data_IF_883671492083
#
_entry.id   IF_883671492083
#
_cell.length_a   1.000
_cell.length_b   1.000
_cell.length_c   1.000
_cell.angle_alpha   90.00
_cell.angle_beta   90.00
_cell.angle_gamma   90.00
#
_symmetry.space_group_name_H-M   'P 1'
#
loop_
_entity.id
_entity.type
_entity.pdbx_description
1 polymer ?
#
# COMPACT_ATOMS: atom_id res chain seq x y z
N UNK A 1 11.25 -12.53 26.99
CA UNK A 1 10.63 -12.31 26.10
C UNK A 1 11.09 -12.87 25.23
N UNK A 2 11.47 -14.53 24.91
CA UNK A 2 11.65 -15.40 23.83
C UNK A 2 9.97 -15.41 22.81
N UNK A 3 9.08 -15.66 24.18
CA UNK A 3 7.31 -15.66 23.85
C UNK A 3 6.90 -14.57 22.81
N UNK A 4 7.16 -13.60 23.25
CA UNK A 4 6.52 -12.40 22.99
C UNK A 4 6.78 -12.09 21.50
N UNK A 5 8.31 -12.55 21.52
CA UNK A 5 9.07 -12.07 19.98
C UNK A 5 8.60 -12.77 19.08
N UNK A 6 8.49 -14.05 19.52
CA UNK A 6 7.95 -15.16 18.39
C UNK A 6 6.17 -14.79 17.93
N UNK A 7 5.14 -14.67 19.05
CA UNK A 7 3.85 -13.88 18.71
C UNK A 7 3.64 -12.65 18.11
N UNK A 8 4.49 -11.82 18.46
CA UNK A 8 4.73 -10.52 17.38
C UNK A 8 5.26 -11.03 15.94
N UNK A 9 5.76 -11.79 15.69
CA UNK A 9 6.60 -12.30 14.33
C UNK A 9 5.54 -13.18 13.61
N UNK A 10 4.19 -13.37 14.49
CA UNK A 10 2.94 -14.12 14.14
C UNK A 10 2.12 -13.38 13.04
N UNK A 11 2.43 -11.82 13.50
CA UNK A 11 1.50 -10.46 13.29
C UNK A 11 1.94 -10.29 12.05
N UNK A 12 3.76 -9.92 12.68
CA UNK A 12 4.56 -8.76 11.53
C UNK A 12 5.94 -9.53 11.22
N UNK A 13 6.08 -10.16 10.17
CA UNK A 13 7.50 -10.97 10.19
C UNK A 13 8.29 -10.17 10.59
N UNK A 14 8.69 -8.85 10.24
CA UNK A 14 9.64 -8.13 10.48
C UNK A 14 9.44 -7.30 12.08
N UNK A 15 10.37 -8.04 13.18
CA UNK A 15 10.29 -7.83 14.27
C UNK A 15 12.16 -7.37 14.92
N UNK A 16 12.50 -5.98 14.71
CA UNK A 16 13.37 -5.94 15.78
C UNK A 16 13.44 -5.35 17.07
N UNK A 17 14.32 -5.77 17.91
CA UNK A 17 13.99 -5.55 19.87
C UNK A 17 14.90 -4.98 20.88
N UNK A 18 14.95 -4.34 21.12
CA UNK A 18 16.39 -3.48 21.73
C UNK A 18 16.18 -3.80 23.41
N UNK A 19 17.07 -3.26 23.62
CA UNK A 19 16.85 -3.04 25.25
C UNK A 19 17.59 -1.76 25.50
N UNK A 20 18.30 -1.22 25.10
CA UNK A 20 18.42 0.36 24.75
C UNK A 20 18.15 1.24 24.04
N UNK A 21 17.22 2.16 24.34
CA UNK A 21 16.25 3.22 23.79
C UNK A 21 17.33 3.67 22.51
N UNK A 22 19.07 4.28 22.93
CA UNK A 22 19.44 4.47 21.75
C UNK A 22 19.77 3.83 20.83
N UNK A 23 20.22 2.71 20.65
CA UNK A 23 20.69 1.63 19.76
C UNK A 23 18.81 1.39 18.73
N UNK A 24 18.01 2.15 19.56
CA UNK A 24 16.56 1.59 19.09
C UNK A 24 16.04 2.84 18.03
N UNK A 25 16.66 3.91 18.46
CA UNK A 25 16.24 5.02 17.73
C UNK A 25 16.98 4.99 16.68
N UNK A 26 18.08 5.05 16.90
CA UNK A 26 19.69 4.95 15.60
C UNK A 26 18.79 4.32 14.35
N UNK A 27 18.17 2.59 15.21
CA UNK A 27 17.64 2.17 13.46
C UNK A 27 16.33 2.19 13.24
N UNK A 28 15.93 3.37 13.78
CA UNK A 28 14.60 3.87 13.68
C UNK A 28 14.69 5.10 12.84
N UNK A 29 15.68 6.17 12.96
CA UNK A 29 16.10 6.91 12.25
C UNK A 29 16.81 6.84 10.81
N UNK A 30 17.34 5.58 10.84
CA UNK A 30 17.88 5.07 9.43
C UNK A 30 17.25 3.96 8.64
N UNK A 31 15.73 4.08 8.87
CA UNK A 31 14.50 2.78 8.25
C UNK A 31 14.12 3.71 7.19
N UNK A 32 13.65 3.56 6.07
CA UNK A 32 12.68 4.16 5.22
C UNK A 32 11.30 3.56 5.52
N UNK A 33 10.90 2.30 6.78
CA UNK A 33 9.95 1.81 6.52
C UNK A 33 9.16 2.64 7.61
N UNK A 34 7.80 1.97 7.50
CA UNK A 34 6.59 2.79 9.05
C UNK A 34 6.79 1.78 9.95
N UNK A 35 6.98 2.39 11.39
CA UNK A 35 7.21 1.75 12.37
C UNK A 35 6.23 1.34 13.08
N UNK A 36 5.71 0.35 13.82
CA UNK A 36 4.91 0.31 14.94
C UNK A 36 5.92 0.07 16.16
N UNK A 37 5.68 0.87 16.65
CA UNK A 37 6.92 1.33 18.11
C UNK A 37 6.00 0.52 19.46
N UNK A 38 7.00 -0.51 20.16
CA UNK A 38 6.24 -0.74 21.35
C UNK A 38 7.13 -0.79 22.42
N UNK A 39 7.03 -0.29 23.28
CA UNK A 39 7.87 -0.17 24.84
C UNK A 39 7.21 -0.79 26.19
N UNK A 40 8.55 -0.86 26.54
CA UNK A 40 8.16 -1.43 28.01
C UNK A 40 7.87 -0.51 28.77
N UNK A 41 8.41 0.53 28.82
CA UNK A 41 8.60 1.76 29.57
C UNK A 41 7.65 2.65 29.32
N UNK A 42 7.46 3.15 30.47
CA UNK A 42 6.20 4.26 30.81
C UNK A 42 6.96 5.79 30.50
N UNK A 43 8.36 5.62 30.61
CA UNK A 43 9.21 7.19 30.76
C UNK A 43 8.45 8.19 29.38
N UNK A 44 7.95 9.26 29.97
CA UNK A 44 7.95 10.56 28.75
C UNK A 44 8.49 10.76 27.90
N UNK A 45 10.26 11.16 27.93
CA UNK A 45 11.22 11.15 26.82
C UNK A 45 11.32 10.29 26.00
N UNK A 46 10.95 8.66 26.38
CA UNK A 46 11.43 7.72 25.45
C UNK A 46 9.39 8.10 24.14
N UNK A 47 8.79 8.08 24.95
CA UNK A 47 7.63 7.88 24.20
C UNK A 47 7.61 9.54 23.22
N UNK A 48 7.64 10.46 23.80
CA UNK A 48 7.70 11.49 23.04
C UNK A 48 8.78 11.52 21.93
N UNK A 49 9.70 11.14 21.94
CA UNK A 49 11.05 11.15 21.35
C UNK A 49 10.05 10.09 19.82
N UNK A 50 10.00 9.10 20.41
CA UNK A 50 9.32 8.11 18.80
C UNK A 50 7.69 9.16 18.54
N UNK A 51 6.82 9.16 19.66
CA UNK A 51 6.04 10.50 18.88
C UNK A 51 6.48 11.59 17.44
N UNK A 52 7.55 11.49 17.99
CA UNK A 52 8.02 12.94 16.81
C UNK A 52 8.68 12.63 15.55
N UNK A 53 8.76 11.39 15.47
CA UNK A 53 9.65 10.58 14.28
C UNK A 53 8.62 10.46 13.74
N UNK A 54 8.88 10.70 12.08
CA UNK A 54 8.28 10.42 10.90
C UNK A 54 7.67 8.75 10.78
N UNK A 55 8.80 8.14 10.65
CA UNK A 55 8.64 6.70 10.67
C UNK A 55 8.22 5.68 11.34
N UNK A 56 7.55 6.83 12.75
CA UNK A 56 6.92 5.76 14.14
C UNK A 56 5.36 6.73 13.18
N UNK A 57 4.71 5.66 13.22
CA UNK A 57 3.35 5.45 12.93
C UNK A 57 2.35 5.40 14.29
N UNK A 58 2.62 4.34 15.07
CA UNK A 58 1.82 4.46 16.18
C UNK A 58 3.05 3.86 17.57
N UNK A 59 2.30 3.65 18.58
CA UNK A 59 2.75 3.31 19.81
C UNK A 59 1.78 2.77 20.56
N UNK A 60 2.59 1.72 21.48
CA UNK A 60 2.20 0.90 21.87
C UNK A 60 2.95 0.73 22.91
N UNK A 61 2.53 0.87 24.43
CA UNK A 61 2.97 0.58 25.74
C UNK A 61 2.59 -0.72 26.31
N UNK A 62 3.34 -1.69 26.75
CA UNK A 62 2.80 -2.71 27.58
C UNK A 62 3.54 -2.37 28.93
N UNK A 63 2.57 -1.98 29.64
CA UNK A 63 2.68 -1.47 30.66
C UNK A 63 2.83 -2.62 32.26
N UNK A 64 3.69 -2.59 32.45
CA UNK A 64 4.53 -3.68 33.90
C UNK A 64 4.09 -3.22 35.14
N UNK A 65 4.34 -2.00 35.46
CA UNK A 65 3.63 -0.89 36.52
C UNK A 65 2.63 -0.21 36.78
N UNK A 66 2.13 -0.31 38.32
CA UNK A 66 0.82 0.36 38.25
C UNK A 66 0.98 2.00 38.20
N UNK A 67 1.87 2.90 38.17
CA UNK A 67 2.06 4.20 37.71
C UNK A 67 1.09 4.84 36.83
N UNK A 68 0.46 5.75 36.65
CA UNK A 68 -0.64 5.80 35.85
C UNK A 68 0.24 6.89 35.08
N UNK A 69 0.43 7.09 33.78
CA UNK A 69 1.14 8.15 32.88
C UNK A 69 -0.53 8.72 32.28
N UNK A 70 -0.86 9.91 32.19
CA UNK A 70 -1.34 10.58 31.06
C UNK A 70 -0.63 11.08 30.41
N UNK A 71 -0.76 11.09 28.94
CA UNK A 71 -0.25 11.10 27.55
C UNK A 71 -0.82 11.49 26.78
N UNK A 72 -0.99 12.44 26.49
CA UNK A 72 -1.96 13.46 25.25
C UNK A 72 -0.89 12.82 23.76
N UNK A 73 -0.66 11.76 23.12
CA UNK A 73 0.61 11.57 22.10
C UNK A 73 -0.19 11.39 21.09
N UNK A 74 -0.53 11.62 19.73
CA UNK A 74 -1.15 11.58 18.51
C UNK A 74 -0.72 10.02 17.91
N UNK A 75 0.16 9.65 18.37
CA UNK A 75 0.35 7.94 18.15
C UNK A 75 0.24 7.39 18.83
N UNK A 76 -0.28 7.81 19.77
CA UNK A 76 -0.19 6.59 21.33
C UNK A 76 -1.60 5.86 21.08
N UNK A 77 -1.19 4.84 20.68
CA UNK A 77 -2.82 3.48 20.42
C UNK A 77 -3.21 3.49 21.83
N UNK A 78 -2.48 2.99 22.88
CA UNK A 78 -3.05 2.74 24.44
C UNK A 78 -1.84 2.19 24.60
N UNK A 79 -2.49 2.24 26.54
CA UNK A 79 -1.65 1.40 27.60
C UNK A 79 -2.23 0.74 27.72
N UNK A 80 -1.28 -0.64 27.86
CA UNK A 80 -1.97 -2.27 27.68
C UNK A 80 -1.46 -2.84 28.96
N UNK A 81 -1.73 -4.00 29.63
CA UNK A 81 -1.68 -4.53 31.46
C UNK A 81 -1.22 -5.71 30.56
N UNK A 82 -1.75 -6.48 29.54
CA UNK A 82 -1.86 -7.64 29.36
C UNK A 82 -1.42 -7.83 27.64
N UNK A 83 -0.73 -8.50 27.73
CA UNK A 83 0.32 -8.99 26.20
C UNK A 83 -1.34 -9.03 25.32
N UNK A 84 -2.05 -10.10 25.73
CA UNK A 84 -3.22 -10.32 24.56
C UNK A 84 -4.08 -9.11 24.58
N UNK A 85 -3.95 -8.06 25.11
CA UNK A 85 -4.70 -6.81 24.98
C UNK A 85 -4.20 -6.02 24.05
N UNK A 86 -2.81 -6.02 24.07
CA UNK A 86 -1.58 -5.76 23.16
C UNK A 86 -1.72 -6.07 22.03
N UNK A 87 -1.74 -7.30 21.41
CA UNK A 87 -1.72 -7.94 20.67
C UNK A 87 -2.82 -7.86 19.49
N UNK A 88 -4.24 -8.06 20.66
CA UNK A 88 -5.41 -7.51 19.14
C UNK A 88 -5.45 -6.25 19.27
N UNK A 89 -5.36 -4.98 19.73
CA UNK A 89 -5.26 -3.94 19.47
C UNK A 89 -4.06 -3.42 18.48
N UNK A 90 -2.88 -3.98 18.35
CA UNK A 90 -2.04 -4.03 17.61
C UNK A 90 -2.38 -4.72 16.19
N UNK A 91 -2.69 -5.72 16.29
CA UNK A 91 -3.32 -6.29 15.05
C UNK A 91 -4.48 -5.53 13.88
N UNK A 92 -5.30 -5.19 14.94
CA UNK A 92 -6.27 -4.17 14.48
C UNK A 92 -5.85 -2.89 13.90
N UNK A 93 -4.99 -2.30 14.16
CA UNK A 93 -4.34 -1.05 14.06
C UNK A 93 -3.53 -1.50 12.41
N UNK A 94 -2.59 -2.42 12.40
CA UNK A 94 -1.45 -3.23 11.41
C UNK A 94 -2.98 -2.95 10.55
N UNK A 95 -3.95 -3.99 10.60
CA UNK A 95 -4.65 -3.85 8.82
C UNK A 95 -5.30 -2.69 8.73
N UNK A 96 -6.23 -1.71 9.83
CA UNK A 96 -6.47 -0.68 9.62
C UNK A 96 -5.48 0.10 8.57
N UNK A 97 -4.03 0.22 9.20
CA UNK A 97 -2.73 0.99 8.40
C UNK A 97 -2.68 0.01 6.98
N UNK A 98 -2.53 -1.20 7.41
CA UNK A 98 -2.49 -2.14 5.75
C UNK A 98 -3.82 -1.12 4.62
N UNK A 99 -4.73 -1.21 5.08
CA UNK A 99 -5.83 -0.89 4.16
C UNK A 99 -5.78 0.60 3.46
N UNK A 100 -5.20 1.60 4.34
CA UNK A 100 -4.77 2.76 4.07
C UNK A 100 -3.67 3.10 3.00
N UNK A 101 -2.83 1.85 3.37
CA UNK A 101 -1.52 1.78 2.63
C UNK A 101 -1.39 1.57 1.88
N UNK A 102 -2.06 -0.17 1.40
CA UNK A 102 -2.33 -0.75 -0.04
C UNK A 102 -3.12 0.29 -1.02
N UNK A 103 -3.99 0.70 0.18
CA UNK A 103 -4.56 2.23 -1.47
C UNK A 103 -3.74 3.51 -1.52
N UNK A 104 -2.20 3.67 -1.49
CA UNK A 104 -1.35 4.56 -1.54
C UNK A 104 -2.10 5.45 -3.10
N UNK A 105 -2.65 6.60 -2.56
CA UNK A 105 -3.15 7.29 -4.46
C UNK A 105 -1.41 8.18 -4.37
N UNK A 106 -1.40 7.82 -5.62
CA UNK A 106 -0.26 8.56 -6.41
C UNK A 106 -0.50 9.44 -7.64
N UNK A 107 -0.02 10.69 -7.30
CA UNK A 107 -0.76 12.15 -7.79
C UNK A 107 0.23 12.46 -9.03
N UNK A 108 -0.48 12.69 -10.27
CA UNK A 108 0.26 12.81 -11.82
C UNK A 108 1.78 13.33 -11.59
N UNK A 109 1.56 14.58 -11.07
CA UNK A 109 2.56 14.95 -10.57
C UNK A 109 3.91 14.35 -9.80
N UNK A 110 3.47 13.19 -9.14
CA UNK A 110 4.71 12.71 -8.17
C UNK A 110 4.93 11.39 -9.54
N UNK A 111 6.76 11.39 -9.43
CA UNK A 111 7.18 10.71 -10.56
C UNK A 111 6.93 9.30 -10.13
N UNK A 112 6.45 8.66 -8.99
CA UNK A 112 5.69 7.69 -8.59
C UNK A 112 4.54 7.07 -9.40
N UNK A 113 3.45 8.01 -9.67
CA UNK A 113 2.64 8.10 -10.74
C UNK A 113 2.74 7.52 -12.06
N UNK A 114 3.86 8.34 -12.48
CA UNK A 114 4.42 7.83 -14.17
C UNK A 114 4.90 6.32 -13.94
N UNK A 115 5.85 6.34 -13.24
CA UNK A 115 6.51 5.28 -12.66
C UNK A 115 5.72 3.60 -12.33
N UNK A 116 4.63 3.66 -12.18
CA UNK A 116 3.98 2.60 -11.85
C UNK A 116 2.69 2.35 -13.47
N UNK A 117 2.34 3.65 -14.13
CA UNK A 117 1.95 3.47 -15.13
C UNK A 117 2.60 2.94 -16.23
N UNK A 118 3.88 2.86 -15.94
CA UNK A 118 4.89 2.46 -16.91
C UNK A 118 5.39 1.33 -16.69
N UNK A 119 5.60 0.80 -15.64
CA UNK A 119 5.94 -0.69 -14.99
C UNK A 119 4.41 -1.40 -15.29
N UNK A 120 3.55 -0.72 -14.76
CA UNK A 120 2.61 -1.89 -15.45
C UNK A 120 2.43 -2.09 -16.51
N UNK A 121 2.12 -0.80 -17.86
CA UNK A 121 2.36 -1.49 -19.29
C UNK A 121 3.62 -2.76 -19.84
N UNK A 122 4.73 -2.13 -19.01
CA UNK A 122 5.81 -3.43 -18.71
C UNK A 122 4.96 -4.85 -18.52
N UNK A 123 4.76 -4.88 -17.96
CA UNK A 123 3.93 -6.19 -17.09
C UNK A 123 2.51 -6.54 -18.13
N UNK A 124 1.90 -5.81 -18.63
CA UNK A 124 1.05 -6.33 -19.70
C UNK A 124 1.20 -6.77 -20.94
N UNK A 125 2.84 -6.10 -20.93
CA UNK A 125 3.19 -6.48 -22.59
C UNK A 125 4.19 -7.59 -22.58
N UNK A 126 5.06 -7.58 -21.75
CA UNK A 126 6.18 -8.79 -21.85
C UNK A 126 5.76 -9.85 -21.13
N UNK A 127 5.85 -10.86 -21.41
CA UNK A 127 5.70 -11.89 -20.48
C UNK A 127 6.86 -11.81 -19.32
N UNK A 128 6.39 -12.87 -18.44
CA UNK A 128 7.21 -12.80 -17.05
C UNK A 128 8.07 -14.28 -17.23
N UNK A 129 9.31 -13.80 -17.07
CA UNK A 129 10.58 -14.70 -17.47
C UNK A 129 10.69 -16.14 -15.84
N UNK A 130 10.34 -15.08 -15.08
CA UNK A 130 10.00 -16.13 -13.77
C UNK A 130 9.30 -16.57 -13.47
N UNK A 131 8.76 -17.67 -12.94
CA UNK A 131 7.63 -18.27 -12.79
C UNK A 131 7.16 -18.42 -11.51
N UNK A 132 6.40 -19.01 -11.19
CA UNK A 132 5.81 -19.42 -9.87
C UNK A 132 6.87 -20.11 -9.05
N UNK A 133 7.54 -21.23 -9.86
CA UNK A 133 8.39 -21.66 -8.94
C UNK A 133 9.67 -20.50 -8.04
N UNK A 134 10.35 -20.15 -8.71
CA UNK A 134 11.29 -18.81 -8.16
C UNK A 134 9.93 -17.98 -6.88
N UNK A 135 9.18 -17.65 -7.86
CA UNK A 135 8.27 -16.52 -6.68
C UNK A 135 8.29 -17.39 -5.08
N UNK A 136 7.67 -18.78 -5.30
CA UNK A 136 7.60 -19.98 -3.94
C UNK A 136 9.08 -19.78 -2.96
N UNK A 137 10.20 -20.10 -4.00
CA UNK A 137 11.57 -20.18 -3.17
C UNK A 137 11.98 -18.72 -2.72
N UNK A 138 11.96 -17.85 -3.38
CA UNK A 138 11.91 -16.40 -2.82
C UNK A 138 11.06 -15.82 -1.20
N UNK A 139 9.84 -15.88 -1.51
CA UNK A 139 8.97 -16.22 -0.34
C UNK A 139 8.95 -17.19 0.70
N UNK A 140 9.29 -18.36 0.35
CA UNK A 140 9.11 -19.16 1.58
C UNK A 140 11.24 -18.79 2.18
N UNK A 141 12.10 -18.03 1.81
CA UNK A 141 13.03 -17.63 2.76
C UNK A 141 12.71 -16.00 3.19
N UNK A 142 12.06 -15.71 2.86
CA UNK A 142 11.51 -14.28 3.30
C UNK A 142 10.57 -14.21 4.50
N UNK A 143 9.72 -15.13 4.63
CA UNK A 143 8.69 -15.37 5.49
C UNK A 143 9.26 -16.63 6.39
N UNK A 144 10.71 -17.44 6.29
CA UNK A 144 11.25 -18.97 6.99
C UNK A 144 11.18 -18.86 8.35
N UNK A 145 10.97 -17.39 9.32
CA UNK A 145 10.52 -17.79 10.90
C UNK A 145 9.03 -17.40 11.23
N UNK A 146 7.95 -17.92 9.74
CA UNK A 146 6.74 -17.52 10.22
C UNK A 146 5.77 -18.40 9.47
N UNK A 147 5.95 -20.09 10.52
CA UNK A 147 5.33 -21.17 10.00
C UNK A 147 3.96 -21.40 9.78
N UNK A 148 2.91 -19.66 10.16
CA UNK A 148 1.62 -19.46 9.38
C UNK A 148 1.41 -19.11 8.39
N UNK A 149 2.32 -18.74 7.61
CA UNK A 149 2.79 -17.87 6.56
C UNK A 149 3.13 -19.02 5.67
N UNK A 150 3.99 -19.68 6.15
CA UNK A 150 4.57 -21.01 5.03
C UNK A 150 3.67 -21.76 4.99
N UNK A 151 2.61 -21.98 5.80
CA UNK A 151 1.44 -22.63 5.26
C UNK A 151 0.50 -22.49 3.63
N UNK A 152 0.38 -21.15 3.89
CA UNK A 152 -0.07 -20.79 3.06
C UNK A 152 0.36 -20.00 1.70
N UNK A 153 1.89 -20.33 1.69
CA UNK A 153 2.46 -20.37 0.43
C UNK A 153 2.45 -22.15 0.53
N UNK A 154 2.48 -22.90 0.79
CA UNK A 154 2.74 -24.17 0.49
C UNK A 154 0.83 -24.41 -0.45
N UNK A 155 -0.63 -23.78 0.21
CA UNK A 155 -1.54 -23.69 -0.52
C UNK A 155 -1.26 -22.89 -1.62
N UNK A 156 -0.71 -21.86 -1.81
CA UNK A 156 -0.39 -20.93 -3.13
C UNK A 156 0.18 -21.89 -4.22
N UNK A 157 1.07 -22.89 -3.46
CA UNK A 157 1.79 -23.38 -4.90
C UNK A 157 1.12 -24.74 -5.10
N UNK A 158 0.19 -25.25 -4.11
CA UNK A 158 -0.41 -26.18 -4.94
C UNK A 158 -1.64 -26.14 -5.38
N UNK A 159 -3.00 -25.04 -5.17
CA UNK A 159 -3.72 -24.80 -5.71
C UNK A 159 -4.39 -23.27 -6.43
N UNK A 160 -2.97 -22.73 -6.75
CA UNK A 160 -3.05 -21.55 -7.40
C UNK A 160 -2.97 -21.81 -9.30
N UNK A 161 -4.27 -21.12 -9.69
CA UNK A 161 -4.73 -21.34 -11.29
C UNK A 161 -4.96 -19.92 -11.80
N UNK A 162 -4.45 -19.00 -12.47
CA UNK A 162 -4.57 -17.82 -13.09
C UNK A 162 -6.09 -17.33 -13.21
N UNK A 163 -6.80 -18.16 -13.19
CA UNK A 163 -8.32 -17.71 -12.89
C UNK A 163 -8.37 -17.43 -11.68
N UNK A 164 -7.72 -17.55 -10.43
CA UNK A 164 -7.92 -17.24 -8.96
C UNK A 164 -6.65 -16.00 -9.04
N UNK A 165 -6.34 -15.83 -9.56
CA UNK A 165 -4.92 -15.44 -9.42
C UNK A 165 -5.41 -13.75 -8.56
N UNK A 166 -5.98 -13.24 -9.04
CA UNK A 166 -7.01 -11.56 -8.22
C UNK A 166 -7.19 -12.35 -6.58
N UNK A 167 -8.12 -13.21 -6.67
CA UNK A 167 -8.64 -13.50 -5.06
C UNK A 167 -7.20 -13.92 -4.23
N UNK A 168 -5.87 -14.20 -4.58
CA UNK A 168 -4.53 -14.78 -4.18
C UNK A 168 -4.11 -13.23 -4.06
N UNK A 169 -4.17 -12.60 -4.96
CA UNK A 169 -3.66 -11.13 -5.04
C UNK A 169 -4.54 -10.58 -3.29
N UNK A 170 -5.85 -10.65 -3.41
CA UNK A 170 -6.19 -9.57 -2.38
C UNK A 170 -6.21 -10.90 -1.13
N UNK A 171 -5.95 -11.88 -0.77
CA UNK A 171 -5.39 -12.75 0.37
C UNK A 171 -4.36 -11.85 1.40
N UNK A 172 -4.94 -11.87 2.48
CA UNK A 172 -4.00 -11.57 3.61
C UNK A 172 -3.88 -11.99 4.67
N UNK A 173 -2.62 -12.60 5.23
CA UNK A 173 -1.63 -11.43 5.37
C UNK A 173 -0.25 -12.20 3.91
N UNK A 174 -0.55 -13.06 2.68
CA UNK A 174 -0.04 -13.79 1.80
C UNK A 174 -1.31 -13.62 1.03
N UNK A 175 -0.15 -13.71 -0.21
CA UNK A 175 0.84 -12.99 -0.61
C UNK A 175 0.74 -11.32 -0.67
N UNK A 176 -0.80 -10.93 -0.17
CA UNK A 176 -0.77 -9.26 -0.40
C UNK A 176 0.64 -8.40 0.33
N UNK A 177 0.72 -8.69 1.57
CA UNK A 177 1.70 -7.47 2.28
C UNK A 177 2.90 -7.69 1.58
N UNK A 178 3.60 -8.79 0.87
CA UNK A 178 4.80 -8.51 -0.17
C UNK A 178 4.69 -7.91 -1.42
N UNK A 179 3.50 -8.37 -2.24
CA UNK A 179 3.11 -7.87 -3.15
C UNK A 179 3.43 -5.85 -3.16
N UNK A 180 2.46 -5.85 -1.74
CA UNK A 180 2.55 -4.38 -1.61
C UNK A 180 3.70 -3.75 -1.00
N UNK A 181 4.81 -4.74 -0.13
CA UNK A 181 5.68 -3.99 0.29
C UNK A 181 6.54 -3.75 -0.93
N UNK A 182 6.60 -4.65 -2.23
CA UNK A 182 7.56 -4.44 -3.10
C UNK A 182 6.94 -3.02 -4.36
N UNK A 183 5.67 -3.37 -4.24
CA UNK A 183 5.34 -2.04 -4.95
C UNK A 183 5.78 -0.54 -4.22
N UNK A 184 5.47 -0.50 -3.02
CA UNK A 184 5.93 0.76 -1.87
C UNK A 184 7.12 1.36 -2.14
N UNK A 185 7.84 0.16 -1.57
CA UNK A 185 9.66 -0.13 -2.13
C UNK A 185 10.07 0.69 -3.34
N UNK A 186 8.95 0.21 -4.71
CA UNK A 186 9.41 -0.13 -5.97
C UNK A 186 10.38 -0.92 -6.15
N UNK A 187 10.62 -2.08 -5.36
CA UNK A 187 11.96 -2.86 -5.41
C UNK A 187 11.60 -3.88 -6.94
N UNK A 188 12.22 -3.43 -7.82
CA UNK A 188 12.28 -4.28 -9.11
C UNK A 188 12.46 -5.48 -8.94
N UNK A 189 13.36 -5.96 -8.02
CA UNK A 189 13.55 -7.76 -7.97
C UNK A 189 12.43 -8.45 -7.34
N UNK A 190 11.72 -7.68 -5.77
CA UNK A 190 10.68 -8.27 -5.72
C UNK A 190 9.40 -8.37 -6.79
N UNK A 191 9.41 -6.78 -7.64
CA UNK A 191 8.02 -6.86 -8.76
C UNK A 191 8.26 -7.85 -9.55
N UNK A 192 9.45 -8.29 -10.27
CA UNK A 192 9.59 -9.32 -10.96
C UNK A 192 9.44 -10.67 -10.50
N UNK A 193 9.27 -11.17 -9.60
CA UNK A 193 9.12 -12.19 -8.92
C UNK A 193 7.57 -11.86 -8.89
N UNK A 194 6.96 -11.25 -7.96
CA UNK A 194 5.49 -10.97 -8.24
C UNK A 194 4.68 -11.02 -9.65
N UNK A 195 5.41 -10.58 -10.62
CA UNK A 195 4.66 -10.25 -12.03
C UNK A 195 3.69 -11.50 -12.80
N UNK A 196 4.22 -12.64 -12.21
CA UNK A 196 3.37 -13.72 -12.83
C UNK A 196 1.96 -13.55 -12.37
N UNK A 197 1.48 -13.38 -10.77
CA UNK A 197 0.75 -13.11 -10.43
C UNK A 197 -0.27 -11.61 -10.73
N UNK A 198 0.26 -10.87 -10.38
CA UNK A 198 -0.05 -9.73 -10.55
C UNK A 198 -0.70 -9.44 -11.96
N UNK A 199 0.22 -9.79 -13.65
CA UNK A 199 -0.09 -9.99 -14.47
C UNK A 199 -1.37 -10.84 -14.65
N UNK A 200 -1.43 -12.40 -13.98
CA UNK A 200 -2.70 -12.89 -14.38
C UNK A 200 -3.97 -11.93 -13.79
N UNK A 201 -3.69 -11.65 -12.61
CA UNK A 201 -4.87 -10.97 -12.09
C UNK A 201 -5.37 -9.49 -12.95
N UNK A 202 -4.42 -9.26 -13.82
CA UNK A 202 -4.95 -7.78 -14.08
C UNK A 202 -5.23 -8.49 -15.53
N UNK A 203 -4.95 -9.33 -16.17
CA UNK A 203 -5.37 -9.86 -17.54
C UNK A 203 -6.85 -10.69 -17.28
N UNK A 204 -7.41 -11.30 -15.75
CA UNK A 204 -8.85 -11.43 -15.46
C UNK A 204 -9.28 -10.70 -15.63
N UNK A 205 -8.76 -9.56 -14.67
CA UNK A 205 -9.99 -8.12 -14.56
C UNK A 205 -10.44 -7.84 -16.39
N UNK A 206 -9.10 -7.71 -17.18
CA UNK A 206 -9.13 -6.80 -18.49
C UNK A 206 -10.33 -7.98 -19.57
N UNK A 207 -10.42 -9.54 -19.05
CA UNK A 207 -11.45 -9.91 -19.93
C UNK A 207 -13.17 -10.25 -19.26
N UNK A 208 -12.74 -9.43 -18.24
CA UNK A 208 -14.54 -9.22 -17.55
C UNK A 208 -15.73 -8.55 -18.62
N UNK A 209 -16.67 -8.83 -18.75
CA UNK A 209 -17.28 -8.22 -19.92
C UNK A 209 -17.41 -6.44 -19.14
N UNK A 210 -17.61 -5.74 -20.36
CA UNK A 210 -17.58 -4.08 -20.15
C UNK A 210 -19.10 -3.94 -19.96
N UNK A 211 -19.94 -3.25 -18.70
CA UNK A 211 -20.85 -3.35 -18.50
C UNK A 211 -21.58 -1.86 -19.15
N UNK A 212 -22.76 -2.39 -19.70
CA UNK A 212 -23.70 -2.03 -20.54
C UNK A 212 -24.34 -0.54 -19.61
N UNK A 213 -23.98 -0.30 -18.42
CA UNK A 213 -24.93 0.90 -17.80
C UNK A 213 -23.39 1.78 -17.14
N UNK A 214 -23.36 2.82 -17.05
CA UNK A 214 -22.82 4.02 -15.92
C UNK A 214 -23.05 3.41 -14.68
N UNK A 215 -22.26 3.41 -13.57
CA UNK A 215 -22.03 3.15 -12.42
C UNK A 215 -21.55 3.80 -11.56
N UNK A 216 -22.32 3.82 -10.56
CA UNK A 216 -21.40 4.02 -9.35
C UNK A 216 -20.80 3.53 -8.07
N UNK A 217 -19.51 3.63 -7.27
CA UNK A 217 -19.01 2.71 -6.66
C UNK A 217 -18.46 3.70 -5.31
N UNK A 218 -18.34 3.39 -4.56
CA UNK A 218 -17.95 4.28 -2.91
C UNK A 218 -16.97 3.00 -2.31
N UNK A 219 -15.87 4.35 -1.62
CA UNK A 219 -15.21 3.41 -0.95
C UNK A 219 -15.13 4.50 0.06
N UNK A 220 -14.95 4.46 1.49
CA UNK A 220 -14.94 5.28 2.87
C UNK A 220 -13.76 4.49 3.12
N UNK A 221 -12.52 5.14 3.69
CA UNK A 221 -11.71 5.22 4.75
C UNK A 221 -10.82 6.20 5.24
N UNK A 222 -10.34 6.26 6.02
CA UNK A 222 -9.11 7.89 6.49
C UNK A 222 -8.24 8.17 6.21
N UNK A 223 -8.27 9.23 6.02
CA UNK A 223 -6.80 9.64 5.31
C UNK A 223 -5.85 10.57 6.54
N UNK A 224 -4.31 10.74 6.53
CA UNK A 224 -3.92 11.90 6.83
C UNK A 224 -4.11 13.45 6.49
N UNK A 225 -4.25 13.88 7.26
CA UNK A 225 -4.94 15.58 6.94
C UNK A 225 -4.09 16.09 5.78
N UNK A 226 -2.62 15.87 5.70
CA UNK A 226 -1.92 16.09 4.32
C UNK A 226 -2.13 15.90 2.79
N UNK A 227 -2.74 14.80 2.95
CA UNK A 227 -3.21 13.71 1.96
C UNK A 227 -4.45 14.40 1.35
N UNK A 228 -5.42 14.76 2.11
CA UNK A 228 -6.88 15.55 1.88
C UNK A 228 -6.08 16.81 1.15
N UNK A 229 -5.41 17.59 2.16
CA UNK A 229 -4.69 18.83 1.39
C UNK A 229 -4.23 18.38 -0.16
N UNK A 230 -4.34 17.78 -0.12
CA UNK A 230 -3.26 17.01 -1.60
C UNK A 230 -4.28 17.20 -2.56
N UNK A 231 -4.96 16.22 -2.48
CA UNK A 231 -6.57 15.87 -2.97
C UNK A 231 -7.11 17.18 -3.42
N UNK A 232 -7.25 18.55 -2.51
CA UNK A 232 -7.59 19.32 -2.72
C UNK A 232 -7.07 20.43 -4.10
N UNK A 233 -5.68 20.52 -3.69
CA UNK A 233 -5.02 20.79 -4.86
C UNK A 233 -4.61 20.54 -6.22
N UNK A 234 -4.75 19.10 -6.00
CA UNK A 234 -5.10 18.42 -7.24
C UNK A 234 -6.34 17.62 -8.19
N UNK A 235 -7.32 18.94 -7.54
CA UNK A 235 -8.25 19.11 -8.61
C UNK A 235 -8.15 19.37 -9.80
N UNK A 236 -9.00 18.33 -10.68
CA UNK A 236 -9.12 18.87 -12.43
C UNK A 236 -7.66 17.38 -12.83
N UNK A 237 -6.67 16.98 -11.62
CA UNK A 237 -5.59 16.14 -12.20
C UNK A 237 -5.91 14.77 -11.96
N UNK A 238 -4.69 13.84 -12.70
CA UNK A 238 -4.69 12.39 -12.36
C UNK A 238 -4.41 12.19 -11.11
N UNK A 239 -4.99 10.93 -11.09
CA UNK A 239 -4.00 9.87 -9.48
C UNK A 239 -4.52 8.67 -9.51
N UNK A 240 -3.66 8.07 -9.32
CA UNK A 240 -3.97 6.58 -9.43
C UNK A 240 -3.47 5.45 -7.98
N UNK A 241 -4.21 4.47 -7.50
CA UNK A 241 -3.66 3.65 -6.39
C UNK A 241 -2.56 2.81 -6.98
N UNK A 242 -1.98 2.29 -6.19
CA UNK A 242 -0.76 1.60 -6.30
C UNK A 242 -0.73 0.45 -6.03
N UNK A 243 -1.85 -0.24 -5.46
CA UNK A 243 -2.58 -1.70 -5.89
C UNK A 243 -3.93 -1.81 -6.45
N UNK A 244 -4.48 -2.71 -6.41
CA UNK A 244 -5.93 -2.73 -6.50
C UNK A 244 -6.65 -1.77 -5.51
N UNK A 245 -7.50 -1.10 -6.20
CA UNK A 245 -8.68 -0.46 -5.26
C UNK A 245 -10.11 -1.41 -4.74
N UNK A 246 -10.65 -1.17 -4.19
CA UNK A 246 -11.48 -2.35 -3.46
C UNK A 246 -12.85 -1.17 -3.22
N UNK A 247 -13.39 -1.27 -3.90
CA UNK A 247 -15.08 -0.36 -3.84
C UNK A 247 -16.08 -1.12 -3.58
N UNK A 248 -17.00 -0.33 -3.18
CA UNK A 248 -18.90 -1.37 -3.07
C UNK A 248 -19.49 -0.13 -3.48
N UNK A 249 -20.68 -0.84 -4.40
CA UNK A 249 -22.04 -0.49 -4.41
C UNK A 249 -22.74 0.57 -3.68
N UNK A 250 -22.84 -0.37 -2.00
CA UNK A 250 -23.10 0.43 -0.97
C UNK A 250 -22.72 1.89 -0.50
N UNK A 251 -23.22 2.78 -0.61
CA UNK A 251 -23.37 4.20 -0.62
C UNK A 251 -23.11 3.76 1.10
N UNK A 252 -23.68 3.46 1.74
CA UNK A 252 -24.29 2.90 3.38
C UNK A 252 -23.06 2.40 3.93
N UNK A 253 -22.49 1.13 3.74
CA UNK A 253 -21.38 0.68 4.26
C UNK A 253 -20.18 1.27 3.81
N UNK A 254 -19.68 1.85 2.47
CA UNK A 254 -18.68 3.10 2.38
C UNK A 254 -19.11 4.17 3.42
N UNK A 255 -19.69 4.82 4.18
CA UNK A 255 -20.03 5.81 4.70
C UNK A 255 -19.46 4.87 6.25
N UNK A 256 -20.24 3.70 6.77
CA UNK A 256 -19.80 3.35 7.94
C UNK A 256 -18.54 2.54 7.89
N UNK A 257 -17.66 2.55 6.99
CA UNK A 257 -15.80 1.93 6.91
C UNK A 257 -15.24 3.58 7.00
N UNK A 258 -15.96 4.55 6.68
CA UNK A 258 -15.08 5.84 6.85
C UNK A 258 -15.62 6.79 8.32
N UNK A 259 -16.69 5.89 9.08
CA UNK A 259 -16.85 6.12 10.05
C UNK A 259 -16.51 5.93 11.30
N UNK A 260 -15.75 4.35 11.43
CA UNK A 260 -15.38 3.48 11.82
C UNK A 260 -14.72 4.36 12.76
N UNK A 261 -14.09 3.48 14.32
CA UNK A 261 -13.03 4.36 14.98
C UNK A 261 -11.97 4.12 14.13
N UNK A 262 -10.88 5.34 14.33
CA UNK A 262 -9.67 5.67 14.16
C UNK A 262 -8.40 4.70 15.28
N UNK A 263 -7.74 4.76 15.10
CA UNK A 263 -6.33 4.26 16.14
C UNK A 263 -5.28 5.27 16.15
N UNK A 264 -5.73 6.91 15.48
CA UNK A 264 -5.11 7.46 15.47
C UNK A 264 -6.25 8.69 15.55
N UNK A 265 -6.05 9.90 16.19
CA UNK A 265 -7.22 11.28 16.45
C UNK A 265 -7.17 11.84 15.26
N UNK A 266 -6.26 12.35 14.64
CA UNK A 266 -5.59 13.22 13.60
C UNK A 266 -6.05 12.68 12.05
N UNK A 267 -6.62 11.30 11.82
CA UNK A 267 -6.89 11.17 10.62
C UNK A 267 -8.78 11.25 9.92
N UNK A 268 -8.79 11.81 9.16
CA UNK A 268 -10.02 12.30 8.98
C UNK A 268 -10.64 11.56 7.85
N UNK A 269 -12.19 10.94 8.11
CA UNK A 269 -12.93 10.00 7.66
C UNK A 269 -13.29 10.48 5.97
N UNK A 270 -13.40 10.09 5.01
CA UNK A 270 -13.06 10.24 3.70
C UNK A 270 -13.66 9.32 3.17
N UNK A 271 -15.09 9.61 2.08
CA UNK A 271 -16.12 9.31 1.45
C UNK A 271 -15.14 9.62 -0.20
N UNK A 272 -14.95 8.76 -1.03
CA UNK A 272 -14.74 8.42 -2.20
C UNK A 272 -16.39 8.42 -3.34
N UNK A 273 -16.25 8.82 -4.11
CA UNK A 273 -17.35 8.79 -4.43
C UNK A 273 -16.57 8.53 -6.13
N UNK A 274 -17.20 7.41 -6.98
CA UNK A 274 -16.56 7.11 -8.15
C UNK A 274 -17.48 7.00 -9.45
N UNK A 275 -17.29 8.01 -10.13
CA UNK A 275 -17.95 7.44 -11.44
C UNK A 275 -17.30 6.75 -12.74
N UNK A 276 -18.45 5.72 -13.01
CA UNK A 276 -17.67 4.39 -13.65
C UNK A 276 -18.44 4.94 -15.44
N UNK A 277 -17.71 4.94 -16.59
CA UNK A 277 -19.00 4.67 -17.40
C UNK A 277 -18.77 2.87 -17.87
N UNK A 278 -19.89 3.38 -18.87
CA UNK A 278 -20.20 1.88 -19.07
C UNK A 278 -18.70 0.70 -20.60
N UNK A 279 -17.43 1.68 -20.56
CA UNK A 279 -16.21 1.18 -21.27
C UNK A 279 -15.35 0.56 -20.46
N UNK A 280 -15.26 0.86 -19.01
CA UNK A 280 -14.34 0.32 -18.27
C UNK A 280 -14.72 -0.91 -17.43
N UNK A 281 -13.38 -1.55 -17.55
CA UNK A 281 -13.76 -2.85 -16.86
C UNK A 281 -13.25 -2.66 -15.35
N UNK A 282 -14.36 -3.52 -14.52
CA UNK A 282 -13.97 -3.48 -13.07
C UNK A 282 -14.32 -5.28 -12.99
N UNK A 283 -13.94 -5.72 -11.19
CA UNK A 283 -14.47 -7.28 -11.35
C UNK A 283 -15.71 -6.96 -10.03
N UNK A 284 -16.77 -7.51 -10.45
CA UNK A 284 -17.70 -7.71 -9.24
C UNK A 284 -17.56 -8.97 -8.66
N UNK A 285 -16.97 -9.10 -7.24
CA UNK A 285 -16.58 -10.31 -6.73
C UNK A 285 -17.98 -10.48 -6.02
N UNK A 286 -18.58 -12.06 -5.97
CA UNK A 286 -19.80 -12.29 -5.32
C UNK A 286 -21.10 -11.60 -5.71
N UNK A 287 -21.10 -11.53 -7.05
CA UNK A 287 -22.45 -11.59 -7.73
C UNK A 287 -24.05 -11.39 -7.19
N UNK A 288 -24.00 -12.56 -6.11
CA UNK A 288 -25.00 -13.02 -5.53
C UNK A 288 -25.12 -12.63 -4.11
N UNK A 289 -24.28 -11.67 -3.59
CA UNK A 289 -24.68 -11.53 -2.64
C UNK A 289 -25.13 -9.91 -1.79
N UNK A 290 -25.77 -9.40 -1.08
CA UNK A 290 -26.17 -8.26 -0.77
C UNK A 290 -25.38 -7.16 -0.97
N UNK A 291 -23.86 -7.26 -1.05
CA UNK A 291 -23.07 -6.35 -0.87
C UNK A 291 -22.01 -6.61 -1.54
N UNK A 292 -21.87 -6.52 -3.23
CA UNK A 292 -20.86 -7.42 -4.32
C UNK A 292 -19.75 -6.20 -3.56
N UNK A 293 -18.59 -6.46 -3.77
CA UNK A 293 -16.67 -5.98 -3.58
C UNK A 293 -16.82 -5.55 -5.51
N UNK A 294 -15.95 -4.20 -5.49
CA UNK A 294 -15.68 -3.90 -6.68
C UNK A 294 -14.57 -3.72 -6.32
N UNK A 295 -13.59 -3.96 -8.05
CA UNK A 295 -12.49 -4.23 -7.94
C UNK A 295 -11.61 -3.81 -9.39
N UNK A 296 -11.16 -2.73 -9.32
CA UNK A 296 -10.29 -2.15 -10.34
C UNK A 296 -8.79 -2.63 -10.24
N UNK A 297 -8.51 -2.54 -11.40
CA UNK A 297 -7.07 -2.73 -11.70
C UNK A 297 -6.09 -2.29 -11.17
N UNK A 298 -4.51 -2.57 -10.58
CA UNK A 298 -3.49 -2.00 -10.63
C UNK A 298 -3.30 -0.70 -11.40
N UNK A 299 -3.27 0.80 -10.68
CA UNK A 299 -3.01 1.92 -11.86
C UNK A 299 -4.16 2.14 -12.56
N UNK A 300 -5.29 2.07 -11.86
CA UNK A 300 -6.35 2.30 -12.87
C UNK A 300 -6.31 3.91 -12.38
N UNK A 301 -6.16 4.62 -13.33
CA UNK A 301 -6.24 6.10 -13.30
C UNK A 301 -7.87 6.58 -12.77
N UNK A 302 -7.76 7.86 -12.14
CA UNK A 302 -9.21 8.48 -11.65
C UNK A 302 -8.45 10.09 -12.07
N UNK A 303 -9.60 10.94 -11.96
CA UNK A 303 -9.56 12.53 -12.57
C UNK A 303 -10.34 13.07 -10.89
N UNK A 304 -9.81 13.33 -10.37
CA UNK A 304 -10.74 14.53 -9.14
C UNK A 304 -11.55 15.58 -9.59
N UNK A 305 -12.69 15.09 -9.53
CA UNK A 305 -14.00 16.34 -10.08
C UNK A 305 -14.17 17.31 -8.88
N UNK A 306 -13.88 16.93 -7.60
CA UNK A 306 -14.50 17.90 -6.65
C UNK A 306 -14.07 17.31 -5.34
N UNK A 307 -13.56 18.09 -4.15
CA UNK A 307 -13.42 17.66 -3.10
C UNK A 307 -14.17 18.89 -1.82
N UNK A 308 -15.13 18.00 -1.32
CA UNK A 308 -16.06 18.76 -0.44
C UNK A 308 -15.92 18.59 0.81
N UNK A 309 -15.50 19.64 1.64
CA UNK A 309 -15.55 19.51 3.16
C UNK A 309 -16.49 19.23 4.34
N UNK A 310 -17.59 19.52 4.28
CA UNK A 310 -18.68 19.50 4.84
C UNK A 310 -18.94 19.04 6.67
N UNK A 311 -19.66 18.15 6.65
CA UNK A 311 -19.65 17.10 8.13
C UNK A 311 -18.34 16.28 7.80
N UNK A 312 -18.22 15.56 6.30
CA UNK A 312 -16.98 14.84 6.01
C UNK A 312 -16.47 14.88 4.86
N UNK A 313 -15.52 14.44 4.70
CA UNK A 313 -14.86 14.80 3.30
C UNK A 313 -14.62 13.81 2.28
N UNK A 314 -16.03 14.63 1.42
CA UNK A 314 -16.33 13.88 0.31
C UNK A 314 -15.20 14.22 -1.40
N UNK A 315 -14.53 12.68 -1.92
CA UNK A 315 -13.68 12.86 -2.91
C UNK A 315 -14.40 12.74 -4.00
N UNK A 316 -14.85 13.37 -4.76
CA UNK A 316 -15.59 13.06 -6.15
C UNK A 316 -14.69 12.49 -7.67
N UNK A 317 -14.97 11.89 -8.10
CA UNK A 317 -13.52 11.15 -8.71
C UNK A 317 -14.54 10.44 -10.19
N UNK A 318 -13.66 10.21 -11.19
CA UNK A 318 -14.25 9.63 -12.39
C UNK A 318 -12.74 8.67 -12.85
N UNK A 319 -13.08 7.99 -13.49
CA UNK A 319 -12.37 6.65 -14.07
C UNK A 319 -11.96 7.13 -15.30
N UNK A 320 -10.72 7.39 -15.68
CA UNK A 320 -10.04 7.74 -16.71
C UNK A 320 -8.45 7.10 -16.81
N UNK A 321 -8.77 5.86 -17.17
CA UNK A 321 -7.66 4.42 -17.37
C UNK A 321 -6.96 4.94 -18.81
N UNK A 322 -7.56 4.99 -19.80
CA UNK A 322 -6.78 5.69 -20.60
C UNK A 322 -5.95 7.22 -20.58
N UNK A 323 -6.08 8.42 -20.10
CA UNK A 323 -5.08 9.24 -19.63
C UNK A 323 -3.92 8.55 -18.95
N UNK A 324 -4.13 7.93 -17.89
CA UNK A 324 -2.93 7.35 -17.28
C UNK A 324 -2.08 6.54 -18.26
N UNK A 325 -2.04 6.17 -19.20
CA UNK A 325 -1.49 4.85 -20.15
C UNK A 325 -1.04 5.81 -20.95
N UNK A 326 -2.37 6.91 -21.66
CA UNK A 326 -1.29 8.04 -22.20
C UNK A 326 -0.11 8.91 -21.99
N UNK A 327 -0.24 9.05 -20.82
CA UNK A 327 1.29 9.74 -20.44
C UNK A 327 1.65 9.00 -20.18
N UNK A 328 1.78 7.49 -19.91
CA UNK A 328 3.25 6.63 -20.00
C UNK A 328 3.95 6.28 -21.51
N UNK A 329 2.66 6.42 -22.40
CA UNK A 329 3.26 6.59 -23.51
C UNK A 329 3.78 7.36 -24.26
N UNK A 330 3.60 8.74 -23.96
CA UNK A 330 3.99 9.52 -24.47
C UNK A 330 5.29 9.99 -23.77
N UNK A 331 5.47 9.64 -22.79
CA UNK A 331 7.01 9.59 -21.76
C UNK A 331 7.94 8.63 -22.53
N UNK A 332 7.23 7.45 -23.11
CA UNK A 332 7.92 6.32 -23.49
C UNK A 332 8.41 7.12 -24.77
N UNK A 333 8.04 7.47 -25.14
CA UNK A 333 8.17 8.17 -27.08
C UNK A 333 9.13 9.06 -27.28
N UNK A 334 9.11 10.21 -25.98
CA UNK A 334 10.30 10.91 -25.77
C UNK A 334 11.08 10.41 -25.07
N UNK A 335 11.45 9.20 -24.71
CA UNK A 335 12.51 8.43 -24.01
C UNK A 335 12.95 7.39 -25.06
N UNK A 336 12.35 7.32 -26.55
CA UNK A 336 12.99 5.93 -27.06
C UNK A 336 14.09 5.51 -27.12
N UNK A 337 15.17 5.90 -27.19
CA UNK A 337 16.28 5.78 -27.07
C UNK A 337 17.11 5.38 -25.54
N UNK A 338 16.08 5.29 -24.63
CA UNK A 338 16.49 4.65 -23.22
C UNK A 338 15.68 3.21 -23.41
N UNK A 339 16.54 2.06 -22.35
CA UNK A 339 15.57 1.28 -22.33
C UNK A 339 14.17 1.61 -20.98
N UNK A 340 13.47 0.40 -20.84
CA UNK A 340 12.71 1.03 -20.10
C UNK A 340 12.53 0.55 -18.70
N UNK A 341 13.61 -0.28 -18.38
CA UNK A 341 14.27 -0.98 -17.01
C UNK A 341 15.32 0.26 -16.44
N UNK A 342 16.17 1.22 -17.25
CA UNK A 342 16.45 2.38 -17.12
C UNK A 342 15.82 3.52 -16.25
N UNK A 343 14.45 3.67 -17.23
CA UNK A 343 13.70 4.82 -17.07
C UNK A 343 12.84 4.03 -15.72
N UNK A 344 12.20 2.89 -15.53
CA UNK A 344 11.83 2.61 -13.75
C UNK A 344 12.66 2.79 -13.38
N UNK A 345 13.75 2.49 -12.71
CA UNK A 345 15.27 2.57 -12.01
C UNK A 345 15.25 4.08 -12.06
N UNK A 346 15.09 5.02 -12.69
CA UNK A 346 15.36 6.85 -12.80
C UNK A 346 14.23 7.25 -12.04
N UNK A 347 13.16 7.20 -12.57
CA UNK A 347 11.97 7.05 -11.78
C UNK A 347 11.75 6.38 -10.08
N UNK A 348 12.23 5.66 -9.87
CA UNK A 348 12.15 4.91 -8.89
C UNK A 348 12.65 5.37 -7.89
N UNK A 349 14.01 6.16 -8.32
CA UNK A 349 14.97 6.92 -7.06
C UNK A 349 15.61 8.11 -7.95
N UNK A 350 14.61 8.99 -7.85
CA UNK A 350 15.53 10.40 -8.49
C UNK A 350 16.74 10.91 -8.03
N UNK A 351 16.82 10.78 -6.91
CA UNK A 351 18.49 10.94 -6.13
C UNK A 351 19.43 10.38 -6.88
N UNK A 352 19.19 9.26 -7.31
CA UNK A 352 20.28 8.19 -7.85
C UNK A 352 20.57 8.91 -9.13
N UNK A 353 19.80 9.28 -9.81
CA UNK A 353 19.70 9.64 -11.14
C UNK A 353 20.64 10.91 -11.15
N UNK A 354 20.71 11.97 -10.41
CA UNK A 354 21.38 13.36 -10.56
C UNK A 354 23.18 12.77 -10.31
N UNK A 355 23.10 11.67 -9.87
CA UNK A 355 25.03 10.89 -9.99
C UNK A 355 24.99 10.12 -11.06
N UNK A 356 24.60 9.58 -11.71
CA UNK A 356 24.30 9.29 -12.47
C UNK A 356 24.39 9.84 -14.00
N UNK A 357 23.33 11.09 -14.20
CA UNK A 357 23.66 11.95 -14.87
C UNK A 357 24.83 12.82 -15.07
N UNK A 358 25.41 13.33 -13.58
CA UNK A 358 26.71 13.87 -13.88
C UNK A 358 27.65 12.68 -13.75
N UNK A 359 27.71 11.69 -13.98
CA UNK A 359 28.88 10.69 -13.82
C UNK A 359 28.62 11.02 -15.25
N UNK A 360 28.02 11.03 -16.43
CA UNK A 360 27.95 10.73 -17.74
C UNK A 360 28.15 11.80 -18.02
N UNK A 361 28.05 13.13 -18.16
CA UNK A 361 28.71 14.53 -18.20
C UNK A 361 29.99 14.45 -17.79
N UNK A 362 30.45 14.44 -16.93
CA UNK A 362 31.78 14.27 -16.35
C UNK A 362 32.88 13.01 -17.29
N UNK A 363 32.27 12.08 -17.60
CA UNK A 363 33.01 11.40 -18.48
C UNK A 363 32.79 11.60 -20.08
N UNK A 364 31.55 12.57 -20.58
CA UNK A 364 31.56 13.14 -21.75
C UNK A 364 32.56 14.14 -22.17
N UNK A 365 32.84 14.90 -21.16
CA UNK A 365 33.71 16.25 -20.94
C UNK A 365 35.06 15.54 -20.99
N UNK A 366 35.59 14.32 -20.42
CA UNK A 366 37.17 14.39 -20.76
C UNK A 366 37.26 13.11 -22.10
N UNK A 367 36.70 13.33 -22.56
CA UNK A 367 37.31 13.13 -24.51
C UNK A 367 37.37 14.05 -25.11
#
# INVERSE_FOLDING_TARGET
MGNIINALRVINNYVQWYTDPLPCFTSIESSNDRIFFICTSTNKDIIARANAMVSVEAIFILKLDEQSVKVDFVKLVGIYKEQEELFRALKETLETFQQIRFEEFLFEEDNTFLWLQLWRDEIMTRKSKIGKHEFIEVVQNYYRHNNKIITLIEDLEHSYIAAHALTWCLRSPFPSRFINHALYSRNMEQLNFCRFLISDASHFLQQQSKHHSSAQFYRGMKLPRELVEKFVKSIGGLICTSWFLVCTKSRTMALAAASSPAYRPDLIPVLFKIDCDSMTPYFELSKNVSSPIIIFDVSTAFRILHVGQDQMVVVKMKIVSDDGQKVAREYKEKHKSVSIETLLDQLANPSRTRILQQSLKDAAQSQ
#
